data_IF_707033385267
#
_entry.id   IF_707033385267
#
_cell.length_a   1.000
_cell.length_b   1.000
_cell.length_c   1.000
_cell.angle_alpha   90.00
_cell.angle_beta   90.00
_cell.angle_gamma   90.00
#
_symmetry.space_group_name_H-M   'P 1'
#
loop_
_entity.id
_entity.type
_entity.pdbx_description
1 polymer ?
#
# COMPACT_ATOMS: atom_id res chain seq x y z
N UNK A 1 -53.46 -7.99 22.76
CA UNK A 1 -52.03 -8.27 21.81
C UNK A 1 -51.12 -7.10 21.26
N UNK A 2 -50.74 -6.13 22.22
CA UNK A 2 -50.43 -5.27 21.81
C UNK A 2 -48.82 -5.00 22.62
N UNK A 3 -49.16 -6.06 23.79
CA UNK A 3 -47.57 -5.86 24.92
C UNK A 3 -46.32 -6.53 24.61
N UNK A 4 -46.71 -7.96 23.95
CA UNK A 4 -45.48 -8.46 23.24
C UNK A 4 -44.65 -8.09 21.95
N UNK A 5 -45.19 -6.59 21.08
CA UNK A 5 -44.55 -6.11 20.06
C UNK A 5 -43.90 -5.39 20.69
N UNK A 6 -43.88 -4.51 21.96
CA UNK A 6 -43.07 -3.42 22.76
C UNK A 6 -42.28 -4.25 22.98
N UNK A 7 -42.03 -5.20 23.43
CA UNK A 7 -40.46 -5.37 24.07
C UNK A 7 -40.01 -6.24 22.95
N UNK A 8 -40.42 -6.60 21.88
CA UNK A 8 -39.79 -7.15 20.97
C UNK A 8 -39.08 -5.81 19.99
N UNK A 9 -39.23 -4.48 20.11
CA UNK A 9 -39.18 -3.78 19.63
C UNK A 9 -37.98 -2.64 20.22
N UNK A 10 -38.18 -2.84 21.40
CA UNK A 10 -37.27 -2.24 22.71
C UNK A 10 -35.63 -3.13 22.66
N UNK A 11 -35.74 -4.62 22.72
CA UNK A 11 -34.98 -5.94 22.80
C UNK A 11 -34.21 -5.87 21.51
N UNK A 12 -34.66 -5.36 20.16
CA UNK A 12 -34.19 -4.75 18.82
C UNK A 12 -33.43 -3.73 19.28
N UNK A 13 -33.61 -2.58 19.63
CA UNK A 13 -33.18 -1.40 20.08
C UNK A 13 -31.66 -1.55 21.18
N UNK A 14 -32.13 -1.97 21.95
CA UNK A 14 -30.83 -2.49 22.84
C UNK A 14 -29.77 -3.08 21.87
N UNK A 15 -29.68 -3.74 20.76
CA UNK A 15 -29.30 -4.72 20.39
C UNK A 15 -28.28 -3.84 19.28
N UNK A 16 -29.00 -2.94 18.73
CA UNK A 16 -28.47 -2.06 17.94
C UNK A 16 -27.67 -0.24 18.84
N UNK A 17 -27.76 -0.59 20.38
CA UNK A 17 -27.04 0.10 20.80
C UNK A 17 -25.09 0.56 20.85
N UNK A 18 -25.06 -0.91 20.00
CA UNK A 18 -23.37 -0.90 19.99
C UNK A 18 -22.67 -0.45 18.50
N UNK A 19 -23.45 0.29 17.73
CA UNK A 19 -23.03 0.43 16.08
C UNK A 19 -23.11 1.44 15.87
N UNK A 20 -21.86 1.98 14.90
CA UNK A 20 -21.93 3.27 14.73
C UNK A 20 -22.90 3.79 13.50
N UNK A 21 -23.06 4.47 13.36
CA UNK A 21 -24.55 4.30 12.46
C UNK A 21 -23.83 4.64 11.00
N UNK A 22 -24.34 3.53 10.17
CA UNK A 22 -23.94 2.95 8.90
C UNK A 22 -23.42 4.04 7.66
N UNK A 23 -24.27 5.08 8.11
CA UNK A 23 -23.55 6.10 7.09
C UNK A 23 -22.85 6.56 7.75
N UNK A 24 -22.31 6.75 8.80
CA UNK A 24 -20.92 7.69 9.08
C UNK A 24 -19.88 6.20 8.72
N UNK A 25 -20.24 5.17 9.40
CA UNK A 25 -19.50 4.12 9.03
C UNK A 25 -18.89 4.19 7.41
N UNK A 26 -19.43 4.23 6.71
CA UNK A 26 -19.58 4.43 5.13
C UNK A 26 -18.36 5.14 4.22
N UNK A 27 -18.51 6.59 5.52
CA UNK A 27 -17.81 8.11 5.37
C UNK A 27 -16.63 7.54 5.47
N UNK A 28 -16.24 6.81 6.89
CA UNK A 28 -15.17 6.22 7.56
C UNK A 28 -14.35 5.40 6.75
N UNK A 29 -15.03 4.59 6.49
CA UNK A 29 -14.44 3.42 5.28
C UNK A 29 -13.48 4.10 5.14
N UNK A 30 -13.94 4.54 3.58
CA UNK A 30 -12.79 4.64 2.60
C UNK A 30 -11.44 5.82 3.17
N UNK A 31 -11.23 6.22 3.98
CA UNK A 31 -9.70 6.72 4.54
C UNK A 31 -9.08 6.33 5.25
N UNK A 32 -10.15 5.01 6.17
CA UNK A 32 -9.49 3.90 6.74
C UNK A 32 -8.60 2.59 5.86
N UNK A 33 -9.39 2.52 5.08
CA UNK A 33 -8.98 1.33 4.28
C UNK A 33 -7.76 1.71 3.35
N UNK A 34 -7.89 3.68 2.93
CA UNK A 34 -6.35 3.78 1.95
C UNK A 34 -5.24 4.04 3.21
N UNK A 35 -5.68 4.64 4.04
CA UNK A 35 -4.44 4.56 5.22
C UNK A 35 -4.00 3.11 5.23
N UNK A 36 -4.83 1.96 5.16
CA UNK A 36 -4.22 0.76 6.03
C UNK A 36 -3.46 0.13 4.74
N UNK A 37 -3.77 0.53 3.56
CA UNK A 37 -4.00 -0.11 2.19
C UNK A 37 -2.28 0.41 1.57
N UNK A 38 -2.25 1.40 1.70
CA UNK A 38 -0.84 2.26 0.97
C UNK A 38 0.44 1.98 1.86
N UNK A 39 -0.51 2.13 3.76
CA UNK A 39 0.99 1.82 4.23
C UNK A 39 1.57 0.45 4.31
N UNK A 40 0.78 -0.41 4.06
CA UNK A 40 0.80 -1.73 3.63
C UNK A 40 1.43 -2.21 2.22
N UNK A 41 1.62 -1.34 1.34
CA UNK A 41 2.28 -1.14 0.18
C UNK A 41 3.49 -0.42 0.24
N UNK A 42 3.85 0.33 1.41
CA UNK A 42 4.97 0.87 1.63
C UNK A 42 5.88 -0.58 2.11
N UNK A 43 5.38 -0.87 2.99
CA UNK A 43 6.01 -1.76 3.74
C UNK A 43 6.48 -3.27 2.95
N UNK A 44 5.73 -3.16 2.16
CA UNK A 44 6.25 -4.37 1.06
C UNK A 44 6.83 -4.00 -0.13
N UNK A 45 7.09 -3.17 0.04
CA UNK A 45 8.46 -2.38 -1.07
C UNK A 45 9.62 -2.28 -0.35
N UNK A 46 9.36 -2.10 0.94
CA UNK A 46 10.41 -1.87 1.93
C UNK A 46 10.74 -3.71 2.41
N UNK A 47 9.97 -4.41 2.55
CA UNK A 47 10.64 -5.80 2.69
C UNK A 47 11.10 -5.99 0.74
N UNK A 48 10.92 -5.46 -0.20
CA UNK A 48 11.41 -5.99 -1.63
C UNK A 48 12.47 -5.27 -1.41
N UNK A 49 12.74 -4.29 -1.02
CA UNK A 49 14.50 -3.26 -1.00
C UNK A 49 15.13 -4.00 -0.40
N UNK A 50 15.04 -4.99 1.06
CA UNK A 50 15.47 -5.35 1.81
C UNK A 50 16.31 -6.69 1.07
N UNK A 51 15.06 -7.59 0.94
CA UNK A 51 15.02 -9.13 0.06
C UNK A 51 16.37 -8.71 -1.27
N UNK A 52 16.08 -7.82 -2.17
CA UNK A 52 16.85 -7.56 -2.88
C UNK A 52 17.81 -6.93 -3.15
N UNK A 53 18.08 -6.63 -1.95
CA UNK A 53 19.32 -5.65 -2.06
C UNK A 53 19.19 -4.57 -2.90
N UNK A 54 18.02 -4.04 -3.11
CA UNK A 54 17.84 -3.09 -4.24
C UNK A 54 17.19 -1.75 -3.64
N UNK A 55 17.24 -0.52 -4.45
CA UNK A 55 16.34 0.50 -3.94
C UNK A 55 15.23 0.57 -4.58
N UNK A 56 14.32 0.89 -3.54
CA UNK A 56 12.82 1.34 -4.36
C UNK A 56 12.43 2.66 -4.22
N UNK A 57 12.06 3.01 -5.64
CA UNK A 57 11.39 4.25 -5.83
C UNK A 57 9.90 4.69 -5.61
N UNK A 58 9.19 3.02 -4.85
CA UNK A 58 7.99 3.91 -4.53
C UNK A 58 7.84 3.87 -3.19
N UNK A 59 8.58 3.67 -2.29
CA UNK A 59 7.93 3.98 -1.28
C UNK A 59 7.34 5.43 -0.95
N UNK A 60 7.80 6.63 -1.00
CA UNK A 60 7.31 7.88 -1.32
C UNK A 60 5.82 8.23 -1.24
N UNK A 61 5.62 7.75 -2.58
CA UNK A 61 4.12 7.23 -2.94
C UNK A 61 3.60 7.25 -1.67
N UNK A 62 3.77 5.98 -1.81
CA UNK A 62 3.01 5.22 -0.64
C UNK A 62 2.54 5.90 0.40
N UNK A 63 3.61 6.49 1.38
CA UNK A 63 3.75 6.93 2.31
C UNK A 63 2.75 8.79 1.88
N UNK A 64 2.83 9.42 0.94
CA UNK A 64 2.39 10.56 0.88
C UNK A 64 0.78 10.00 0.63
N UNK A 65 0.52 9.18 0.01
CA UNK A 65 -0.87 8.45 0.05
C UNK A 65 -1.68 8.51 1.63
N UNK A 66 -1.27 7.61 1.93
CA UNK A 66 -1.36 6.84 3.49
C UNK A 66 -1.48 8.61 4.39
N UNK A 67 -0.58 9.32 4.42
CA UNK A 67 -0.53 10.34 5.08
C UNK A 67 -2.03 11.43 4.43
N UNK A 68 -1.93 11.61 3.14
CA UNK A 68 -2.98 12.03 2.20
C UNK A 68 -4.80 11.58 3.04
N UNK A 69 -4.67 10.53 2.91
CA UNK A 69 -5.69 9.85 3.64
C UNK A 69 -6.17 10.10 5.04
N UNK A 70 -4.63 10.02 6.12
CA UNK A 70 -4.84 10.42 7.78
C UNK A 70 -5.34 12.14 7.29
N UNK A 71 -4.85 12.55 7.07
CA UNK A 71 -5.36 14.36 6.88
C UNK A 71 -6.98 14.41 6.27
N UNK A 72 -7.56 13.75 5.34
CA UNK A 72 -9.00 13.67 4.77
C UNK A 72 -9.69 13.21 6.17
N UNK A 73 -9.53 12.19 6.51
CA UNK A 73 -10.02 11.43 7.57
C UNK A 73 -9.71 12.64 9.27
N UNK A 74 -9.38 12.90 9.53
CA UNK A 74 -8.80 14.23 10.14
C UNK A 74 -9.82 15.37 10.20
N UNK A 75 -9.80 15.66 8.75
CA UNK A 75 -11.17 16.65 8.34
C UNK A 75 -12.41 16.58 8.33
N UNK A 76 -12.52 15.19 8.28
CA UNK A 76 -13.92 14.30 8.17
C UNK A 76 -14.17 14.47 9.95
N UNK A 77 -13.55 14.28 10.35
CA UNK A 77 -13.79 13.92 12.32
C UNK A 77 -13.99 15.21 12.39
N UNK A 78 -13.52 16.40 12.47
CA UNK A 78 -13.38 17.67 12.37
C UNK A 78 -14.71 18.51 12.28
N UNK A 79 -15.33 18.02 11.40
CA UNK A 79 -16.69 18.45 10.31
C UNK A 79 -17.99 18.05 11.31
N UNK A 80 -17.77 17.33 12.41
CA UNK A 80 -19.32 17.30 13.10
C UNK A 80 -19.60 16.06 13.08
N UNK A 81 -19.37 14.99 12.33
CA UNK A 81 -19.81 13.75 11.48
C UNK A 81 -20.08 13.06 13.16
N UNK A 82 -19.27 13.02 14.10
CA UNK A 82 -19.57 12.26 15.27
C UNK A 82 -20.67 12.75 16.62
N UNK A 83 -21.33 13.91 16.01
CA UNK A 83 -21.75 14.73 16.99
C UNK A 83 -22.95 13.82 17.31
N UNK A 84 -23.86 12.80 16.72
CA UNK A 84 -24.83 11.52 16.97
C UNK A 84 -24.32 10.45 17.59
N UNK A 85 -23.03 10.38 17.40
CA UNK A 85 -22.18 8.95 17.81
C UNK A 85 -22.28 8.89 19.74
N UNK A 86 -22.93 7.67 19.92
CA UNK A 86 -22.44 7.59 21.75
C UNK A 86 -20.91 7.55 22.01
N UNK A 87 -20.84 8.18 23.44
CA UNK A 87 -19.93 8.79 23.72
C UNK A 87 -18.57 7.06 23.84
N UNK A 88 -19.23 5.96 24.01
CA UNK A 88 -18.50 4.85 24.19
C UNK A 88 -17.51 4.60 22.80
N UNK A 89 -18.59 4.16 21.57
CA UNK A 89 -18.39 4.54 20.81
C UNK A 89 -17.51 5.36 19.72
N UNK A 90 -17.94 6.45 19.84
CA UNK A 90 -16.91 7.69 19.94
C UNK A 90 -15.18 7.47 20.37
N UNK A 91 -15.14 6.72 21.58
CA UNK A 91 -13.93 6.50 22.34
C UNK A 91 -13.20 5.35 21.50
N UNK A 92 -13.87 4.34 21.12
CA UNK A 92 -13.80 3.16 20.13
C UNK A 92 -13.42 3.62 18.92
N UNK A 93 -13.92 3.84 18.11
CA UNK A 93 -13.74 4.74 17.00
C UNK A 93 -12.64 5.70 17.33
N UNK A 94 -12.30 6.74 18.17
CA UNK A 94 -10.94 7.43 18.05
C UNK A 94 -9.64 6.83 18.58
N UNK A 95 -9.75 5.95 19.33
CA UNK A 95 -8.97 4.73 19.47
C UNK A 95 -8.46 4.21 18.30
N UNK A 96 -9.26 3.88 17.56
CA UNK A 96 -8.98 3.43 16.56
C UNK A 96 -8.30 4.05 14.58
N UNK A 97 -8.55 5.44 15.16
CA UNK A 97 -7.73 6.62 14.46
C UNK A 97 -6.75 6.81 14.97
N UNK A 98 -6.42 6.36 16.19
CA UNK A 98 -5.14 7.08 16.73
C UNK A 98 -4.37 5.74 16.77
N UNK A 99 -4.93 4.44 16.74
CA UNK A 99 -3.55 3.40 15.86
C UNK A 99 -3.38 3.43 14.41
N UNK A 100 -4.04 3.52 13.53
CA UNK A 100 -3.94 3.97 12.53
C UNK A 100 -2.96 5.10 11.93
N UNK A 101 -3.17 6.26 12.85
CA UNK A 101 -1.73 6.87 12.31
C UNK A 101 -0.71 6.85 12.81
N UNK A 102 -0.57 5.69 13.88
CA UNK A 102 0.78 5.50 14.68
C UNK A 102 1.15 4.32 13.35
N UNK A 103 0.34 3.51 12.95
CA UNK A 103 0.63 2.74 12.02
C UNK A 103 1.00 3.28 10.69
N UNK A 104 0.91 4.69 10.11
CA UNK A 104 1.24 5.59 9.31
C UNK A 104 2.57 6.04 9.44
N UNK A 105 2.36 6.52 10.92
CA UNK A 105 3.57 6.98 11.33
C UNK A 105 4.95 6.16 11.30
N UNK A 106 4.95 5.03 11.61
CA UNK A 106 5.78 3.62 12.15
C UNK A 106 6.11 3.16 10.86
N UNK A 107 4.85 3.18 9.52
CA UNK A 107 5.77 2.84 8.07
C UNK A 107 6.45 3.91 7.88
N UNK A 108 6.72 4.87 7.99
CA UNK A 108 7.82 6.21 7.61
C UNK A 108 8.88 5.89 7.87
N UNK A 109 8.90 5.79 9.54
CA UNK A 109 10.02 5.72 10.26
C UNK A 109 10.71 4.41 9.65
N UNK A 110 10.43 3.53 9.36
CA UNK A 110 10.60 2.52 8.97
C UNK A 110 11.19 2.12 7.05
N UNK A 111 10.56 2.86 5.94
CA UNK A 111 10.47 2.83 4.63
C UNK A 111 11.73 3.99 5.16
N UNK A 112 12.25 5.33 6.05
CA UNK A 112 13.60 5.91 6.27
C UNK A 112 14.51 5.30 6.39
N UNK A 113 14.38 4.55 7.86
CA UNK A 113 15.47 3.62 7.92
C UNK A 113 16.07 2.74 7.10
N UNK A 114 14.79 2.40 5.85
CA UNK A 114 15.54 1.14 5.09
C UNK A 114 16.50 2.16 4.05
N UNK A 115 15.82 3.31 3.57
CA UNK A 115 16.23 4.05 2.56
C UNK A 115 18.12 4.42 3.16
N UNK A 116 17.59 5.25 4.57
CA UNK A 116 19.14 5.11 5.07
C UNK A 116 20.18 3.94 5.29
N UNK A 117 20.01 2.62 5.15
CA UNK A 117 20.20 1.73 5.00
C UNK A 117 20.56 0.81 4.00
N UNK A 118 19.66 1.27 2.97
CA UNK A 118 20.12 1.14 1.20
C UNK A 118 21.01 1.75 0.66
N UNK A 119 21.56 3.07 1.09
CA UNK A 119 22.22 4.03 0.90
C UNK A 119 23.76 3.55 1.83
N UNK A 120 23.92 3.83 3.06
CA UNK A 120 24.84 3.11 3.53
C UNK A 120 25.76 1.39 2.92
N UNK A 121 24.65 1.06 2.65
CA UNK A 121 25.18 -0.48 2.29
C UNK A 121 25.36 -0.76 0.68
N UNK A 122 24.85 0.50 0.00
CA UNK A 122 25.33 0.62 -1.56
C UNK A 122 24.24 -0.35 -2.04
N UNK A 123 22.84 -0.54 -1.97
CA UNK A 123 21.88 -0.90 -2.63
C UNK A 123 21.58 -0.82 -4.35
N UNK A 124 21.85 -1.59 -4.99
CA UNK A 124 22.04 -1.43 -6.56
C UNK A 124 20.73 -0.84 -6.76
N UNK A 125 19.99 -0.26 -7.59
CA UNK A 125 19.09 0.88 -8.64
C UNK A 125 18.10 -0.40 -9.28
N UNK A 126 16.64 -0.08 -8.74
CA UNK A 126 16.07 -0.95 -9.99
C UNK A 126 15.85 -0.89 -11.04
N UNK A 127 16.70 -1.75 -11.57
CA UNK A 127 17.05 -2.00 -13.21
C UNK A 127 15.96 -1.87 -14.08
N UNK A 128 15.44 -0.60 -14.58
CA UNK A 128 13.83 -0.62 -15.70
C UNK A 128 14.29 -1.73 -16.87
N UNK A 129 13.53 -3.01 -16.61
CA UNK A 129 13.40 -3.91 -17.95
C UNK A 129 14.56 -2.80 -19.12
N UNK A 130 15.54 -2.86 -19.87
CA UNK A 130 15.94 -3.07 -20.60
C UNK A 130 15.70 -3.30 -22.05
N UNK A 131 14.70 -2.78 -22.66
CA UNK A 131 14.13 -3.25 -24.28
C UNK A 131 15.68 -3.73 -24.62
N UNK A 132 16.11 -4.35 -25.34
CA UNK A 132 16.87 -4.98 -26.12
C UNK A 132 17.15 -3.92 -27.17
N UNK A 133 17.90 -3.11 -27.03
CA UNK A 133 18.21 -2.04 -27.59
C UNK A 133 19.87 -2.82 -28.64
N UNK A 134 19.25 -3.39 -29.95
CA UNK A 134 19.97 -4.14 -30.62
C UNK A 134 20.60 -2.82 -31.13
N UNK A 135 21.78 -2.42 -31.31
CA UNK A 135 22.98 -1.85 -32.11
C UNK A 135 24.37 -1.60 -31.82
N UNK A 136 25.22 -2.38 -32.76
CA UNK A 136 26.65 -2.10 -32.93
C UNK A 136 27.95 -3.02 -32.19
N UNK A 137 28.47 -3.84 -33.70
CA UNK A 137 29.16 -4.23 -33.92
C UNK A 137 30.21 -5.32 -33.80
N UNK A 138 30.46 -5.92 -34.16
CA UNK A 138 31.63 -6.86 -34.97
C UNK A 138 31.93 -7.15 -36.09
N UNK A 139 31.79 -5.78 -37.04
CA UNK A 139 32.69 -6.38 -38.73
C UNK A 139 34.24 -6.32 -38.51
N UNK A 140 34.90 -7.36 -38.77
CA UNK A 140 36.13 -7.46 -39.13
C UNK A 140 36.41 -8.93 -39.56
N UNK A 141 36.83 -9.11 -41.16
CA UNK A 141 37.36 -10.00 -41.23
C UNK A 141 38.00 -10.03 -42.74
N UNK A 142 39.22 -9.60 -42.59
CA UNK A 142 40.39 -9.28 -43.98
C UNK A 142 40.09 -10.98 -44.88
N UNK A 143 39.86 -11.02 -46.13
CA UNK A 143 40.63 -11.07 -47.37
C UNK A 143 40.95 -13.08 -47.39
N UNK A 144 39.96 -13.80 -48.08
CA UNK A 144 40.23 -14.98 -48.93
C UNK A 144 41.49 -15.93 -48.40
N UNK A 145 41.11 -17.01 -48.72
CA UNK A 145 41.09 -17.75 -49.54
C UNK A 145 40.12 -19.21 -49.77
N UNK A 146 39.78 -19.72 -51.58
CA UNK A 146 38.65 -20.26 -51.68
C UNK A 146 38.88 -21.90 -51.96
N UNK A 147 37.74 -23.04 -51.47
CA UNK A 147 37.95 -23.97 -52.37
C UNK A 147 36.91 -24.44 -52.14
N UNK A 148 36.43 -25.20 -53.14
CA UNK A 148 35.19 -26.00 -53.92
C UNK A 148 34.12 -27.05 -52.92
N UNK A 149 32.80 -27.33 -52.49
CA UNK A 149 31.99 -28.31 -51.83
C UNK A 149 32.25 -29.36 -52.63
N UNK A 150 31.79 -30.50 -52.46
CA UNK A 150 30.64 -31.03 -51.49
C UNK A 150 30.74 -32.37 -50.66
N UNK A 151 29.21 -32.15 -50.49
CA UNK A 151 28.63 -33.76 -50.32
C UNK A 151 28.49 -34.88 -48.85
N UNK A 152 27.34 -34.39 -48.21
CA UNK A 152 26.49 -36.16 -47.55
C UNK A 152 27.55 -36.64 -46.58
N UNK A 153 26.29 -36.66 -45.46
CA UNK A 153 26.17 -38.14 -44.72
C UNK A 153 25.16 -37.45 -43.72
N UNK A 154 23.74 -37.66 -43.70
CA UNK A 154 22.89 -38.85 -43.46
C UNK A 154 23.43 -39.54 -41.68
N UNK A 155 22.99 -38.98 -40.83
CA UNK A 155 22.37 -40.17 -40.04
C UNK A 155 21.38 -39.29 -39.30
#
# INVERSE_FOLDING_TARGET
MNILKSDSMETSKWLRRGEIPIDIKKKLEEPFRRMSMESGKALKEASISLKKMMKSSSYDIHIINSQSACKALSTLLKSGILNDVEPLQMVSLLTTVSLLNDIVHLTEKISESVRELASAASFKNKMKPTEPTAEGKAECNSVQKGHHPPSTYAF
#
